data_IF_255638889759
#
_entry.id   IF_255638889759
#
_cell.length_a   1.000
_cell.length_b   1.000
_cell.length_c   1.000
_cell.angle_alpha   90.00
_cell.angle_beta   90.00
_cell.angle_gamma   90.00
#
_symmetry.space_group_name_H-M   'P 1'
#
loop_
_entity.id
_entity.type
_entity.pdbx_description
1 polymer ?
#
# COMPACT_ATOMS: atom_id res chain seq x y z
N UNK A 1 -1.69 11.99 36.04
CA UNK A 1 -1.93 11.14 36.50
C UNK A 1 -0.46 10.38 37.28
N UNK A 2 -0.26 11.18 38.51
CA UNK A 2 1.25 10.82 38.52
C UNK A 2 1.99 9.27 38.90
N UNK A 3 2.96 9.28 38.22
CA UNK A 3 4.12 8.01 37.87
C UNK A 3 4.16 7.31 39.72
N UNK A 4 3.88 8.38 40.44
CA UNK A 4 4.26 7.92 41.92
C UNK A 4 2.93 6.95 42.66
N UNK A 5 1.79 6.84 42.10
CA UNK A 5 0.64 5.96 42.43
C UNK A 5 0.56 5.29 41.49
N UNK A 6 1.10 4.46 40.16
CA UNK A 6 0.87 3.33 39.33
C UNK A 6 1.99 2.92 40.44
N UNK A 7 3.18 3.33 40.46
CA UNK A 7 4.12 2.54 41.42
C UNK A 7 3.76 1.89 42.71
N UNK A 8 3.15 2.44 43.48
CA UNK A 8 2.15 2.14 44.30
C UNK A 8 1.26 1.36 44.52
N UNK A 9 0.47 1.08 42.82
CA UNK A 9 -0.69 0.39 43.24
C UNK A 9 0.14 -1.48 42.93
N UNK A 10 1.08 -1.09 41.56
CA UNK A 10 2.31 -2.53 41.30
C UNK A 10 2.47 -3.14 43.28
N UNK A 11 3.31 -2.16 43.70
CA UNK A 11 3.58 -2.82 44.69
C UNK A 11 2.37 -3.36 45.77
N UNK A 12 1.46 -2.98 45.62
CA UNK A 12 0.28 -3.79 46.39
C UNK A 12 -0.07 -5.26 46.25
N UNK A 13 0.01 -5.55 44.62
CA UNK A 13 -0.76 -6.54 43.81
C UNK A 13 0.35 -7.79 43.81
N UNK A 14 2.27 -7.82 44.15
CA UNK A 14 2.87 -8.57 44.69
C UNK A 14 2.80 -9.14 45.88
N UNK A 15 1.79 -10.44 46.34
CA UNK A 15 1.85 -11.29 47.38
C UNK A 15 3.26 -11.54 48.30
N UNK A 16 3.38 -11.15 49.15
CA UNK A 16 4.87 -11.48 50.16
C UNK A 16 4.55 -13.45 50.54
N UNK A 17 4.28 -14.27 49.00
CA UNK A 17 4.64 -15.33 49.59
C UNK A 17 5.78 -15.82 48.99
N UNK A 18 6.47 -17.21 50.03
CA UNK A 18 7.66 -17.63 49.72
C UNK A 18 7.73 -18.75 48.31
N UNK A 19 8.11 -17.57 47.62
CA UNK A 19 8.28 -18.43 45.93
C UNK A 19 9.62 -18.77 45.48
N UNK A 20 9.87 -19.75 45.40
CA UNK A 20 10.67 -20.48 45.16
C UNK A 20 10.64 -20.63 43.59
N UNK A 21 11.83 -21.53 42.94
CA UNK A 21 11.58 -21.88 41.05
C UNK A 21 10.39 -21.54 40.42
N UNK A 22 8.87 -21.43 41.27
CA UNK A 22 8.09 -20.95 40.83
C UNK A 22 7.77 -19.94 40.03
N UNK A 23 8.22 -18.72 40.79
CA UNK A 23 8.19 -17.67 40.41
C UNK A 23 9.35 -17.09 39.31
N UNK A 24 10.56 -17.67 39.23
CA UNK A 24 11.15 -17.57 38.23
C UNK A 24 10.72 -17.82 36.85
N UNK A 25 9.76 -18.85 37.14
CA UNK A 25 9.25 -19.73 35.87
C UNK A 25 8.29 -18.73 35.25
N UNK A 26 7.30 -18.05 35.87
CA UNK A 26 6.52 -17.36 36.01
C UNK A 26 6.45 -15.78 35.72
N UNK A 27 7.91 -15.40 35.79
CA UNK A 27 8.70 -14.42 35.47
C UNK A 27 9.24 -14.44 33.67
N UNK A 28 9.57 -15.67 33.70
CA UNK A 28 10.19 -16.01 32.26
C UNK A 28 9.25 -16.13 31.45
N UNK A 29 7.94 -16.79 31.63
CA UNK A 29 6.80 -16.98 31.19
C UNK A 29 5.92 -15.97 29.90
N UNK A 30 5.86 -14.85 31.64
CA UNK A 30 5.20 -13.76 31.10
C UNK A 30 5.89 -12.25 30.40
N UNK A 31 7.34 -12.35 30.35
CA UNK A 31 8.56 -11.72 29.35
C UNK A 31 8.58 -12.88 28.08
N UNK A 32 8.27 -13.74 27.83
CA UNK A 32 8.32 -14.80 26.76
C UNK A 32 6.69 -14.37 25.84
N UNK A 33 5.21 -14.22 26.60
CA UNK A 33 4.12 -13.79 26.30
C UNK A 33 3.98 -12.49 25.96
N UNK A 34 4.82 -11.69 26.26
CA UNK A 34 4.60 -10.11 26.23
C UNK A 34 5.59 -10.21 24.92
N UNK A 35 7.37 -10.78 24.35
CA UNK A 35 7.60 -10.39 23.24
C UNK A 35 6.65 -10.69 21.87
N UNK A 36 5.95 -12.31 22.30
CA UNK A 36 5.54 -12.91 21.49
C UNK A 36 3.77 -12.08 20.65
N UNK A 37 3.34 -11.11 21.63
CA UNK A 37 2.44 -10.21 21.44
C UNK A 37 2.97 -9.43 20.70
N UNK A 38 3.91 -8.54 21.06
CA UNK A 38 4.80 -7.51 20.33
C UNK A 38 4.93 -7.62 19.54
N UNK A 39 5.50 -8.98 19.20
CA UNK A 39 5.95 -9.50 17.76
C UNK A 39 4.88 -9.91 16.86
N UNK A 40 3.52 -10.19 17.22
CA UNK A 40 2.26 -10.62 16.18
C UNK A 40 1.88 -9.39 16.05
N UNK A 41 1.48 -8.49 16.98
CA UNK A 41 1.10 -7.06 16.70
C UNK A 41 1.52 -6.40 15.81
N UNK A 42 3.25 -6.02 15.74
CA UNK A 42 3.54 -5.59 14.96
C UNK A 42 3.82 -6.27 13.85
N UNK A 43 3.71 -7.74 13.02
CA UNK A 43 4.05 -8.29 12.08
C UNK A 43 2.20 -8.06 11.11
N UNK A 44 1.59 -8.06 12.30
CA UNK A 44 0.12 -8.04 11.77
C UNK A 44 -0.02 -6.60 11.16
N UNK A 45 0.59 -5.69 11.78
CA UNK A 45 0.39 -4.23 11.35
C UNK A 45 1.44 -3.73 9.99
N UNK A 46 2.38 -4.28 9.79
CA UNK A 46 2.85 -4.85 8.78
C UNK A 46 2.40 -5.15 7.82
N UNK A 47 1.77 -6.52 7.52
CA UNK A 47 1.36 -7.04 6.55
C UNK A 47 -0.35 -6.19 6.27
N UNK A 48 -1.17 -5.94 7.52
CA UNK A 48 -2.47 -5.27 7.21
C UNK A 48 -2.24 -3.92 5.86
N UNK A 49 -2.17 -3.03 6.46
CA UNK A 49 -1.28 -1.92 5.41
C UNK A 49 -0.81 -2.47 3.93
N UNK A 50 0.06 -3.14 4.24
CA UNK A 50 1.06 -3.39 2.71
C UNK A 50 0.00 -4.26 1.96
N UNK A 51 -1.28 -5.22 2.45
CA UNK A 51 -1.97 -6.00 1.13
C UNK A 51 -3.07 -4.89 0.92
N UNK A 52 -3.47 -3.71 1.83
CA UNK A 52 -4.79 -2.64 1.23
C UNK A 52 -4.05 -1.81 0.32
N UNK A 53 -2.53 -1.36 0.78
CA UNK A 53 -2.04 -0.60 0.02
C UNK A 53 -2.08 -1.00 -1.67
N UNK A 54 -1.12 -2.44 -1.76
CA UNK A 54 -0.55 -3.04 -2.84
C UNK A 54 -1.94 -3.04 -4.13
N UNK A 55 -3.37 -3.63 -3.33
CA UNK A 55 -4.50 -3.76 -4.35
C UNK A 55 -4.76 -2.44 -4.67
N UNK A 56 -5.22 -1.80 -4.37
CA UNK A 56 -5.51 0.29 -4.29
C UNK A 56 -4.70 0.83 -5.24
N UNK A 57 -2.94 0.21 -5.21
CA UNK A 57 -2.46 0.70 -6.43
C UNK A 57 -1.76 0.02 -7.84
N UNK A 58 -2.24 -1.39 -7.72
CA UNK A 58 -2.67 -2.26 -8.39
C UNK A 58 -3.10 -2.12 -9.67
N UNK A 59 -4.99 -1.76 -8.76
CA UNK A 59 -6.08 -0.96 -9.44
C UNK A 59 -6.00 0.37 -10.56
N UNK A 60 -5.14 1.45 -9.05
CA UNK A 60 -4.71 2.78 -10.05
C UNK A 60 -3.85 3.07 -10.71
N UNK A 61 -2.68 1.29 -10.88
CA UNK A 61 -1.89 1.21 -12.17
C UNK A 61 -2.25 0.96 -13.03
N UNK A 62 -3.54 -0.06 -13.17
CA UNK A 62 -4.28 -0.96 -14.14
C UNK A 62 -4.98 0.41 -15.05
N UNK A 63 -5.71 1.10 -14.64
CA UNK A 63 -6.35 2.47 -15.08
C UNK A 63 -5.72 3.51 -15.41
N UNK A 64 -4.73 3.58 -15.12
CA UNK A 64 -3.68 4.05 -15.64
C UNK A 64 -3.23 3.44 -17.47
N UNK A 65 -2.78 2.47 -17.12
CA UNK A 65 -2.32 1.47 -18.43
C UNK A 65 -3.51 1.74 -19.50
N UNK A 66 -4.35 1.17 -18.37
CA UNK A 66 -5.73 1.21 -19.70
C UNK A 66 -6.26 2.16 -20.59
N UNK A 67 -6.03 3.67 -19.45
CA UNK A 67 -6.55 4.78 -20.43
C UNK A 67 -5.31 5.37 -21.36
N UNK A 68 -4.04 4.61 -21.40
CA UNK A 68 -2.84 5.65 -22.02
C UNK A 68 -2.77 4.41 -23.24
N UNK A 69 -3.49 3.30 -23.22
CA UNK A 69 -3.08 2.36 -24.43
C UNK A 69 -4.75 2.54 -25.15
N UNK A 70 -6.30 3.12 -24.41
CA UNK A 70 -7.00 3.82 -25.18
C UNK A 70 -6.59 5.03 -25.92
N UNK A 71 -5.70 6.02 -25.17
CA UNK A 71 -4.92 7.44 -26.04
C UNK A 71 -3.86 6.97 -27.13
N UNK A 72 -3.32 6.06 -27.15
CA UNK A 72 -2.42 6.06 -27.96
C UNK A 72 -2.72 5.07 -29.27
N UNK A 73 -3.94 4.37 -29.26
CA UNK A 73 -4.54 3.91 -29.79
C UNK A 73 -6.10 4.62 -30.70
N UNK A 74 -6.29 6.02 -29.86
CA UNK A 74 -6.96 6.54 -30.74
C UNK A 74 -6.33 7.86 -31.40
N UNK A 75 -5.19 7.93 -31.10
CA UNK A 75 -3.90 8.77 -31.72
C UNK A 75 -3.59 8.46 -32.94
N UNK A 76 -3.42 7.14 -32.98
CA UNK A 76 -2.82 6.14 -34.17
C UNK A 76 -4.60 6.38 -35.22
N UNK A 77 -5.61 5.79 -34.88
CA UNK A 77 -6.80 6.01 -35.67
C UNK A 77 -6.88 7.52 -36.49
N UNK A 78 -6.98 8.37 -35.41
CA UNK A 78 -6.37 9.30 -36.09
C UNK A 78 -5.64 9.93 -37.18
N UNK A 79 -4.63 9.18 -37.26
CA UNK A 79 -3.72 9.86 -37.75
C UNK A 79 -3.76 8.56 -39.46
N UNK A 80 -4.05 7.51 -39.13
CA UNK A 80 -4.51 6.42 -39.92
C UNK A 80 -5.13 7.00 -40.56
N UNK A 81 -6.74 7.73 -40.54
CA UNK A 81 -7.70 8.46 -40.74
C UNK A 81 -7.11 9.31 -41.95
N UNK A 82 -6.21 10.33 -41.28
CA UNK A 82 -6.17 11.72 -42.13
C UNK A 82 -5.21 11.04 -43.17
N UNK A 83 -4.65 9.72 -43.05
CA UNK A 83 -3.88 9.92 -44.36
C UNK A 83 -4.18 8.87 -45.63
N UNK A 84 -5.67 8.01 -44.90
CA UNK A 84 -6.91 7.74 -45.43
C UNK A 84 -7.66 9.01 -46.47
N UNK A 85 -7.89 9.67 -45.51
CA UNK A 85 -8.28 10.61 -46.30
C UNK A 85 -7.46 11.63 -47.34
N UNK A 86 -6.63 11.13 -47.35
CA UNK A 86 -5.71 12.09 -48.50
C UNK A 86 -5.49 11.23 -49.87
N UNK A 87 -5.13 9.75 -49.13
CA UNK A 87 -5.17 8.82 -50.84
C UNK A 87 -6.42 8.75 -50.66
N UNK A 88 -7.87 8.97 -50.43
CA UNK A 88 -8.88 8.82 -50.84
C UNK A 88 -9.25 9.91 -51.97
N UNK A 89 -9.07 11.38 -51.55
CA UNK A 89 -8.85 12.58 -52.99
C UNK A 89 -7.87 12.33 -53.56
N UNK A 90 -6.10 11.81 -53.27
CA UNK A 90 -5.44 11.10 -54.49
C UNK A 90 -6.01 10.44 -55.39
N UNK A 91 -7.12 9.43 -55.26
CA UNK A 91 -7.11 8.56 -55.75
C UNK A 91 -8.75 9.53 -56.54
N UNK A 92 -9.49 9.99 -56.17
CA UNK A 92 -9.92 10.55 -57.11
C UNK A 92 -9.73 11.77 -58.17
N UNK A 93 -8.52 12.28 -58.00
CA UNK A 93 -8.16 12.86 -58.70
C UNK A 93 -7.29 12.42 -59.61
N UNK A 94 -6.18 10.96 -59.28
CA UNK A 94 -5.98 10.41 -60.27
C UNK A 94 -6.45 9.25 -61.00
N UNK A 95 -7.64 9.07 -60.30
CA UNK A 95 -8.13 7.97 -61.70
C UNK A 95 -7.76 6.69 -60.87
N UNK A 96 -7.14 6.56 -60.21
CA UNK A 96 -6.71 4.98 -59.01
C UNK A 96 -7.78 4.96 -57.78
N UNK A 97 -7.78 3.90 -57.34
CA UNK A 97 -9.05 2.96 -56.51
C UNK A 97 -8.33 1.98 -55.93
N UNK A 98 -8.87 2.70 -54.16
CA UNK A 98 -8.35 1.85 -53.28
C UNK A 98 -7.38 1.84 -52.77
N UNK A 99 -6.56 2.53 -52.97
CA UNK A 99 -5.39 3.13 -52.15
C UNK A 99 -5.65 3.44 -50.28
N UNK A 100 -6.76 3.90 -50.26
CA UNK A 100 -7.16 4.35 -48.93
C UNK A 100 -7.66 3.17 -48.31
N UNK A 101 -7.99 1.89 -48.62
CA UNK A 101 -8.94 1.37 -48.26
C UNK A 101 -8.34 0.43 -47.15
N UNK A 102 -6.83 0.35 -46.80
CA UNK A 102 -6.01 -0.66 -46.14
C UNK A 102 -5.83 0.55 -44.79
N UNK A 103 -5.71 1.45 -44.90
CA UNK A 103 -5.30 2.56 -44.27
C UNK A 103 -6.86 2.61 -43.43
N UNK A 104 -7.95 2.91 -44.25
CA UNK A 104 -8.94 2.47 -43.28
C UNK A 104 -9.64 1.39 -42.44
N UNK A 105 -9.09 0.82 -42.94
CA UNK A 105 -9.31 -0.57 -42.29
C UNK A 105 -8.48 -0.87 -41.09
N UNK A 106 -7.37 -0.35 -41.23
CA UNK A 106 -6.48 -0.33 -39.80
C UNK A 106 -6.65 0.88 -38.61
N UNK A 107 -7.44 2.25 -39.13
CA UNK A 107 -8.22 3.06 -38.87
C UNK A 107 -9.02 2.31 -37.86
N UNK A 108 -10.07 1.46 -38.42
CA UNK A 108 -10.80 1.13 -38.06
C UNK A 108 -10.57 0.27 -36.46
N UNK A 109 -9.65 -0.92 -37.06
CA UNK A 109 -9.38 -1.69 -36.02
C UNK A 109 -8.50 -0.85 -34.89
N UNK A 110 -7.69 0.31 -35.20
CA UNK A 110 -7.20 0.78 -33.90
C UNK A 110 -8.35 1.45 -33.42
N UNK A 111 -9.59 2.19 -34.07
CA UNK A 111 -10.51 2.71 -32.95
C UNK A 111 -10.85 1.55 -32.01
N UNK A 112 -11.32 0.76 -32.96
CA UNK A 112 -12.21 -0.94 -31.68
C UNK A 112 -10.93 -1.17 -30.49
N UNK A 113 -9.74 -0.97 -30.91
CA UNK A 113 -9.00 -1.53 -29.90
C UNK A 113 -8.72 0.00 -28.79
N UNK A 114 -8.64 0.77 -29.01
CA UNK A 114 -9.06 2.01 -28.37
C UNK A 114 -10.55 2.13 -27.39
N UNK A 115 -11.30 2.10 -28.01
CA UNK A 115 -12.71 1.54 -27.39
C UNK A 115 -12.71 0.59 -26.39
N UNK A 116 -12.43 -0.83 -26.59
CA UNK A 116 -11.75 -1.78 -25.95
C UNK A 116 -10.70 -1.23 -24.65
N UNK A 117 -9.94 -1.00 -24.73
CA UNK A 117 -9.59 -0.08 -23.50
C UNK A 117 -9.70 0.64 -23.02
N UNK A 118 -10.43 1.72 -23.36
CA UNK A 118 -11.78 2.51 -22.34
C UNK A 118 -12.64 2.07 -21.82
N UNK A 119 -12.75 0.76 -22.73
CA UNK A 119 -14.06 0.33 -21.55
C UNK A 119 -13.67 -0.59 -20.64
N UNK A 120 -12.53 -0.96 -20.67
CA UNK A 120 -11.08 -1.52 -19.77
C UNK A 120 -11.40 -0.71 -18.39
N UNK A 121 -10.88 0.76 -18.73
CA UNK A 121 -10.72 1.91 -17.72
C UNK A 121 -11.86 2.31 -17.14
N UNK A 122 -12.86 2.19 -18.10
CA UNK A 122 -14.31 2.31 -17.21
C UNK A 122 -15.11 1.35 -15.87
N UNK A 123 -14.53 -0.20 -16.51
CA UNK A 123 -14.61 -1.33 -15.73
C UNK A 123 -13.74 -0.76 -14.14
N UNK A 124 -12.48 0.13 -13.92
CA UNK A 124 -11.33 0.49 -13.01
C UNK A 124 -12.47 1.56 -12.18
N UNK A 125 -13.51 1.50 -12.47
CA UNK A 125 -14.86 3.08 -11.66
C UNK A 125 -13.90 4.24 -11.70
N UNK A 126 -13.51 4.91 -12.60
CA UNK A 126 -12.49 6.55 -12.61
C UNK A 126 -13.80 7.25 -11.71
N UNK A 127 -13.23 8.25 -11.59
CA UNK A 127 -14.00 9.43 -10.80
C UNK A 127 -15.35 9.45 -11.85
N UNK A 128 -16.29 9.80 -11.25
CA UNK A 128 -17.40 9.77 -11.69
C UNK A 128 -17.91 10.62 -12.53
N UNK A 129 -17.37 12.01 -12.00
CA UNK A 129 -17.00 13.24 -12.94
C UNK A 129 -15.88 13.38 -13.36
N UNK A 130 -15.47 12.33 -14.58
CA UNK A 130 -13.80 12.68 -14.90
C UNK A 130 -14.11 13.58 -16.17
N UNK A 131 -13.78 14.68 -16.69
CA UNK A 131 -13.84 15.73 -17.85
C UNK A 131 -12.86 14.92 -18.89
N UNK A 132 -11.81 13.97 -18.53
CA UNK A 132 -11.06 13.12 -19.51
C UNK A 132 -11.93 12.07 -20.51
N UNK A 133 -13.56 11.28 -19.52
CA UNK A 133 -14.49 10.41 -20.12
C UNK A 133 -15.39 11.14 -20.83
N UNK A 134 -15.39 12.73 -20.79
CA UNK A 134 -16.47 13.14 -22.14
C UNK A 134 -15.77 13.25 -22.99
N UNK A 135 -14.08 14.13 -23.03
CA UNK A 135 -13.31 14.27 -24.02
C UNK A 135 -13.10 13.08 -24.77
N UNK A 136 -12.47 11.86 -23.74
CA UNK A 136 -12.19 11.04 -24.33
C UNK A 136 -14.04 10.81 -25.54
N UNK A 137 -14.28 10.60 -25.20
CA UNK A 137 -16.30 10.17 -25.91
C UNK A 137 -16.58 10.88 -27.14
N UNK A 138 -15.98 12.37 -27.01
CA UNK A 138 -16.00 13.74 -27.95
C UNK A 138 -15.08 13.16 -28.84
N UNK A 139 -14.20 12.75 -28.83
CA UNK A 139 -12.70 12.60 -29.59
C UNK A 139 -12.90 11.19 -30.75
N UNK A 140 -13.36 10.15 -29.73
CA UNK A 140 -13.72 9.17 -30.34
C UNK A 140 -15.10 8.91 -31.45
N UNK A 141 -16.44 9.79 -30.84
CA UNK A 141 -17.37 9.69 -31.69
C UNK A 141 -16.94 10.25 -33.58
N UNK A 142 -16.00 11.55 -33.15
CA UNK A 142 -15.95 12.40 -33.67
C UNK A 142 -14.85 11.57 -35.05
N UNK A 143 -13.80 11.12 -34.24
CA UNK A 143 -13.04 9.85 -35.63
C UNK A 143 -14.03 8.88 -36.39
N UNK A 144 -15.29 8.83 -35.38
CA UNK A 144 -16.01 7.15 -35.90
C UNK A 144 -16.55 7.97 -36.70
N UNK A 145 -17.31 9.10 -36.70
CA UNK A 145 -18.14 9.91 -38.14
C UNK A 145 -17.19 9.80 -38.98
N UNK A 146 -16.19 11.00 -38.78
CA UNK A 146 -15.37 10.87 -40.31
C UNK A 146 -14.65 9.33 -41.13
N UNK A 147 -14.69 8.18 -39.97
CA UNK A 147 -14.40 6.92 -40.91
C UNK A 147 -15.64 6.44 -41.40
N UNK A 148 -17.15 6.74 -40.62
CA UNK A 148 -18.05 5.74 -41.31
C UNK A 148 -18.73 7.07 -42.39
N UNK A 149 -18.28 7.80 -42.41
CA UNK A 149 -18.87 8.75 -42.94
C UNK A 149 -18.12 9.06 -45.05
N UNK A 150 -16.59 8.42 -44.66
CA UNK A 150 -15.46 8.18 -45.53
C UNK A 150 -16.18 6.44 -46.42
N UNK A 151 -16.79 5.68 -45.48
CA UNK A 151 -16.68 4.50 -46.25
C UNK A 151 -18.21 4.12 -46.31
N UNK A 152 -19.32 4.99 -45.83
CA UNK A 152 -20.81 4.95 -45.82
C UNK A 152 -21.02 6.03 -47.58
N UNK A 153 -20.74 7.02 -47.54
CA UNK A 153 -20.82 8.09 -48.63
C UNK A 153 -19.74 8.12 -49.76
N UNK A 154 -19.10 7.50 -49.78
CA UNK A 154 -17.63 7.51 -50.59
C UNK A 154 -17.66 9.03 -51.34
N UNK A 155 -17.64 9.87 -50.10
CA UNK A 155 -17.46 11.35 -50.16
C UNK A 155 -16.36 11.82 -48.99
N UNK A 156 -15.60 12.77 -49.29
CA UNK A 156 -15.09 13.41 -47.98
C UNK A 156 -15.85 15.09 -47.33
N UNK A 157 -17.00 15.11 -47.93
CA UNK A 157 -17.38 16.00 -47.26
C UNK A 157 -17.83 15.55 -45.88
N UNK A 158 -18.45 14.70 -45.38
CA UNK A 158 -18.25 14.37 -44.08
C UNK A 158 -17.23 14.09 -43.16
N UNK A 159 -15.85 13.91 -43.86
CA UNK A 159 -14.97 14.26 -43.16
C UNK A 159 -14.24 15.23 -43.01
N UNK A 160 -14.95 16.47 -43.79
CA UNK A 160 -14.23 18.07 -43.06
C UNK A 160 -15.35 18.61 -42.40
N UNK A 161 -16.59 17.90 -41.92
CA UNK A 161 -17.50 18.71 -41.20
C UNK A 161 -17.14 18.63 -39.97
N UNK A 162 -16.81 18.08 -39.67
CA UNK A 162 -16.45 17.28 -38.52
C UNK A 162 -15.16 17.96 -37.45
N UNK A 163 -15.36 18.78 -36.49
CA UNK A 163 -13.92 19.56 -35.53
C UNK A 163 -13.08 19.17 -34.77
N UNK A 164 -12.95 17.94 -35.78
CA UNK A 164 -12.08 16.57 -35.15
C UNK A 164 -10.29 17.58 -33.94
N UNK A 165 -9.91 18.44 -34.54
CA UNK A 165 -9.15 19.04 -34.09
C UNK A 165 -9.09 19.26 -32.70
N UNK A 166 -10.46 20.22 -32.50
CA UNK A 166 -10.95 21.09 -31.58
C UNK A 166 -11.15 19.56 -30.24
N UNK A 167 -11.50 18.56 -30.40
CA UNK A 167 -11.93 17.56 -29.86
C UNK A 167 -10.70 16.72 -29.27
N UNK A 168 -9.43 16.45 -30.24
CA UNK A 168 -8.28 15.85 -29.62
C UNK A 168 -7.33 16.99 -29.06
N UNK A 169 -7.59 18.42 -28.85
CA UNK A 169 -6.66 19.43 -28.19
C UNK A 169 -7.43 19.47 -26.89
N UNK A 170 -9.46 19.45 -26.76
CA UNK A 170 -9.61 19.00 -25.36
C UNK A 170 -9.17 17.87 -24.81
N UNK A 171 -9.48 16.71 -25.42
CA UNK A 171 -9.00 15.06 -24.85
C UNK A 171 -7.22 15.41 -24.73
N UNK A 172 -6.54 16.07 -25.05
CA UNK A 172 -5.25 16.08 -24.65
C UNK A 172 -4.62 17.41 -23.81
N UNK A 173 -5.66 18.15 -23.33
CA UNK A 173 -5.42 18.88 -22.40
C UNK A 173 -5.85 18.29 -20.95
N UNK A 174 -7.44 17.79 -20.90
CA UNK A 174 -7.59 16.72 -20.07
C UNK A 174 -7.18 15.79 -19.74
N UNK A 175 -5.96 15.02 -20.38
CA UNK A 175 -5.43 13.61 -20.56
C UNK A 175 -4.11 14.11 -19.75
N UNK A 176 -3.41 15.61 -20.37
CA UNK A 176 -2.26 16.30 -19.64
C UNK A 176 -2.69 16.42 -18.01
N UNK A 177 -4.07 16.93 -17.75
CA UNK A 177 -4.53 17.32 -16.27
C UNK A 177 -4.34 16.00 -15.80
N UNK A 178 -5.21 14.62 -16.22
CA UNK A 178 -4.98 13.36 -15.41
C UNK A 178 -3.56 12.92 -15.18
N UNK A 179 -2.69 12.68 -15.94
CA UNK A 179 -1.49 12.70 -15.78
C UNK A 179 -0.34 13.49 -14.55
N UNK A 180 -0.66 14.86 -14.56
CA UNK A 180 -0.52 15.89 -13.58
C UNK A 180 -1.33 15.47 -12.18
N UNK A 181 -2.47 15.18 -12.12
CA UNK A 181 -2.65 14.32 -11.17
C UNK A 181 -2.80 13.45 -10.50
N UNK A 182 -2.24 12.29 -11.50
CA UNK A 182 -1.80 10.65 -10.90
C UNK A 182 -0.36 11.04 -10.23
N UNK A 183 0.52 12.11 -11.14
CA UNK A 183 1.86 12.24 -10.97
C UNK A 183 2.44 13.01 -9.30
N UNK A 184 1.03 13.80 -8.81
CA UNK A 184 1.27 14.59 -7.35
C UNK A 184 0.30 13.53 -6.51
N UNK A 185 -0.15 12.79 -7.10
CA UNK A 185 -0.76 11.55 -6.10
C UNK A 185 0.47 10.70 -5.57
N UNK A 186 1.36 10.08 -6.65
CA UNK A 186 2.55 9.08 -6.85
C UNK A 186 3.11 9.83 -5.86
N UNK A 187 3.52 11.12 -6.27
CA UNK A 187 4.63 11.51 -4.82
C UNK A 187 4.23 11.84 -3.38
N UNK A 188 2.68 12.24 -3.16
CA UNK A 188 2.36 11.70 -2.10
C UNK A 188 2.02 10.61 -1.67
N UNK A 189 2.23 9.60 -2.35
CA UNK A 189 2.62 8.42 -1.79
C UNK A 189 3.72 7.75 -1.24
N UNK A 190 5.05 8.41 -2.50
CA UNK A 190 6.14 8.06 -1.99
C UNK A 190 6.39 9.24 -0.73
N UNK A 191 5.96 10.16 -0.45
CA UNK A 191 6.48 11.00 0.92
C UNK A 191 5.66 9.94 2.05
N UNK A 192 4.40 9.66 2.04
CA UNK A 192 3.75 8.96 3.31
C UNK A 192 4.81 7.47 3.29
N UNK A 193 4.75 7.01 2.31
CA UNK A 193 5.92 5.56 2.51
C UNK A 193 7.53 5.91 3.38
N UNK A 194 7.59 7.13 3.12
CA UNK A 194 8.85 7.38 3.63
C UNK A 194 8.57 7.98 5.30
N UNK A 195 7.52 8.69 5.64
CA UNK A 195 6.92 9.07 6.75
C UNK A 195 6.32 7.79 7.57
N UNK A 196 6.38 6.63 6.76
CA UNK A 196 5.90 5.42 7.78
C UNK A 196 6.96 4.54 8.05
N UNK A 197 7.89 5.01 6.73
CA UNK A 197 9.61 4.33 7.40
C UNK A 197 9.96 4.93 8.76
N UNK A 198 10.25 6.16 8.70
CA UNK A 198 10.53 6.97 10.12
C UNK A 198 9.59 6.49 11.23
N UNK A 199 7.81 6.08 11.21
CA UNK A 199 7.07 5.86 11.98
C UNK A 199 7.40 4.48 12.37
N UNK A 200 7.94 3.58 11.58
CA UNK A 200 8.00 2.01 11.82
C UNK A 200 9.85 1.88 12.77
N UNK A 201 11.04 2.63 11.87
CA UNK A 201 11.44 3.00 13.14
C UNK A 201 11.71 3.52 14.22
N UNK A 202 11.14 4.77 14.83
CA UNK A 202 10.29 5.12 16.12
C UNK A 202 9.64 4.00 16.94
N UNK A 203 8.75 2.67 16.33
CA UNK A 203 8.26 2.08 16.73
C UNK A 203 9.32 0.99 17.27
N UNK A 204 10.08 0.73 16.09
CA UNK A 204 11.03 -0.17 16.77
C UNK A 204 11.82 -0.21 17.78
N UNK A 205 12.59 1.37 17.84
CA UNK A 205 13.19 1.76 18.49
C UNK A 205 12.67 1.25 20.33
N UNK A 206 11.55 1.89 20.30
CA UNK A 206 10.36 2.01 21.85
C UNK A 206 10.36 0.19 22.04
N UNK A 207 9.87 -0.40 20.94
CA UNK A 207 9.81 -2.16 21.35
C UNK A 207 11.27 -2.17 21.92
N UNK A 208 12.39 -2.02 21.43
CA UNK A 208 13.68 -2.30 22.03
C UNK A 208 13.82 -1.86 23.37
N UNK A 209 13.35 -0.71 23.37
CA UNK A 209 13.82 0.03 24.65
C UNK A 209 12.62 -0.88 26.02
N UNK A 210 11.14 -0.96 25.52
CA UNK A 210 10.51 -1.74 26.28
C UNK A 210 11.01 -3.57 26.90
N UNK A 211 11.60 -3.68 26.02
CA UNK A 211 12.26 -5.08 25.90
C UNK A 211 13.11 -4.96 27.41
N UNK A 212 14.29 -3.68 27.13
CA UNK A 212 15.24 -3.29 27.75
C UNK A 212 15.00 -3.11 29.69
N UNK A 213 13.65 -2.49 29.54
CA UNK A 213 12.83 -2.31 30.65
C UNK A 213 12.68 -3.60 31.51
N UNK A 214 11.99 -4.62 30.48
CA UNK A 214 11.67 -5.41 31.29
C UNK A 214 12.82 -6.57 31.31
N UNK A 215 13.80 -6.89 30.59
CA UNK A 215 14.95 -7.53 30.55
C UNK A 215 15.27 -7.10 32.59
N UNK A 216 15.67 -5.72 32.38
CA UNK A 216 15.96 -5.60 33.62
C UNK A 216 15.01 -5.79 34.98
N UNK A 217 13.61 -5.38 34.48
CA UNK A 217 12.65 -5.91 35.31
C UNK A 217 12.83 -7.77 36.09
N UNK A 218 13.14 -8.23 34.99
CA UNK A 218 13.70 -9.40 35.36
C UNK A 218 14.99 -9.88 36.13
N UNK A 219 15.78 -9.02 35.69
CA UNK A 219 17.02 -9.50 36.45
C UNK A 219 17.17 -8.90 38.02
N UNK A 220 16.12 -7.84 38.28
CA UNK A 220 16.02 -7.41 39.69
C UNK A 220 14.78 -8.47 40.47
N UNK A 221 14.60 -8.89 39.53
CA UNK A 221 13.29 -9.90 39.97
C UNK A 221 14.09 -11.61 40.68
N UNK A 222 15.00 -11.74 39.77
CA UNK A 222 15.93 -12.65 39.99
C UNK A 222 16.81 -12.45 41.03
N UNK A 223 17.25 -11.42 40.56
CA UNK A 223 18.63 -10.94 41.81
C UNK A 223 18.35 -11.21 43.28
N UNK A 224 16.72 -10.65 43.52
CA UNK A 224 16.14 -10.85 44.79
C UNK A 224 15.59 -11.93 45.12
N UNK A 225 14.80 -12.89 44.49
CA UNK A 225 13.89 -13.55 44.24
C UNK A 225 14.37 -15.56 44.81
N UNK A 226 15.70 -15.40 43.77
CA UNK A 226 16.38 -16.43 43.94
C UNK A 226 17.57 -16.17 44.28
N UNK A 227 18.56 -15.44 44.29
CA UNK A 227 20.07 -15.53 44.50
C UNK A 227 20.28 -15.51 45.42
N UNK A 228 19.74 -14.27 46.30
CA UNK A 228 19.76 -14.08 48.24
C UNK A 228 19.05 -15.11 48.63
N UNK A 229 18.15 -15.75 48.52
CA UNK A 229 17.66 -17.19 49.41
C UNK A 229 18.76 -18.35 49.10
N UNK A 230 18.93 -18.82 48.31
CA UNK A 230 19.91 -19.52 47.89
C UNK A 230 21.12 -19.56 48.30
N UNK A 231 22.23 -17.97 48.54
CA UNK A 231 22.83 -17.94 49.35
C UNK A 231 22.73 -17.73 50.51
N UNK A 232 21.96 -17.69 51.21
CA UNK A 232 21.32 -17.83 52.72
C UNK A 232 21.27 -19.56 53.09
N UNK A 233 20.89 -20.23 52.29
CA UNK A 233 21.12 -21.81 52.37
C UNK A 233 22.10 -22.16 52.62
N UNK A 234 23.00 -21.73 51.20
CA UNK A 234 24.30 -22.59 51.12
C UNK A 234 24.94 -21.80 51.99
N UNK A 235 24.86 -20.79 52.89
CA UNK A 235 25.76 -20.61 53.74
C UNK A 235 24.95 -20.86 55.53
N UNK A 236 23.70 -21.45 55.32
CA UNK A 236 23.64 -22.55 56.35
C UNK A 236 23.80 -23.53 56.52
N UNK A 237 24.25 -24.56 55.31
CA UNK A 237 24.38 -25.49 55.24
C UNK A 237 26.05 -26.05 54.87
N UNK A 238 26.76 -24.62 54.37
CA UNK A 238 27.83 -24.51 54.95
C UNK A 238 28.29 -24.16 56.02
N UNK A 239 27.23 -23.62 57.62
CA UNK A 239 27.71 -23.35 58.75
C UNK A 239 27.40 -25.03 59.30
N UNK A 240 26.52 -25.60 59.05
CA UNK A 240 26.15 -27.11 59.34
C UNK A 240 27.09 -28.07 59.18
N UNK A 241 28.12 -27.84 57.72
CA UNK A 241 29.02 -28.89 57.57
C UNK A 241 29.93 -28.13 58.77
N UNK A 242 30.30 -27.06 59.05
CA UNK A 242 31.21 -26.82 59.47
C UNK A 242 31.30 -27.27 61.45
N UNK A 243 30.14 -27.87 61.49
CA UNK A 243 30.06 -28.49 62.98
C UNK A 243 29.20 -27.78 63.86
N UNK A 244 28.81 -26.14 64.20
CA UNK A 244 28.42 -25.56 64.82
C UNK A 244 26.58 -25.56 64.83
N UNK A 245 26.49 -26.66 65.48
CA UNK A 245 25.04 -26.87 65.84
C UNK A 245 24.15 -25.92 67.14
N UNK A 246 24.46 -25.33 67.52
CA UNK A 246 23.91 -23.98 68.51
C UNK A 246 23.72 -22.69 68.29
N UNK A 247 23.21 -22.53 66.75
CA UNK A 247 22.64 -21.34 66.31
C UNK A 247 20.97 -21.45 66.46
N UNK A 248 20.48 -20.87 66.71
CA UNK A 248 18.79 -20.72 66.97
C UNK A 248 18.33 -20.90 65.37
N UNK A 249 17.33 -21.83 65.06
CA UNK A 249 16.19 -21.74 64.11
C UNK A 249 15.80 -20.28 63.74
N UNK A 250 15.69 -20.02 62.36
CA UNK A 250 14.95 -18.77 62.15
C UNK A 250 13.44 -18.84 62.73
N UNK A 251 13.02 -17.58 63.74
CA UNK A 251 11.79 -18.18 63.65
C UNK A 251 10.50 -17.97 62.91
N UNK A 252 10.58 -19.21 62.95
CA UNK A 252 9.23 -19.89 61.96
C UNK A 252 8.04 -19.48 62.63
N UNK A 253 7.61 -18.16 62.40
CA UNK A 253 6.00 -17.81 63.00
C UNK A 253 5.49 -18.22 62.24
N UNK A 254 4.58 -19.60 62.76
CA UNK A 254 3.63 -20.37 62.33
C UNK A 254 2.31 -19.21 62.57
N UNK A 255 1.81 -18.27 61.79
CA UNK A 255 0.63 -17.62 61.40
C UNK A 255 0.75 -16.62 60.24
#
# INVERSE_FOLDING_TARGET
>A
MSLTKIYRAIRRVVPRTRFGLMAGILCVITLFSALQILSTVMLSSLLGDTQQQVQHREAQRQQQSAMDDARVTLLMASDLLNRAGIYFMQDKETGSVGSWNSLMDEAQAALKRSHTAFERYNTLNPAKDDPLKASYQNFYGALKEQADGLVTTNSIDAFFAVPVQAFQADFNDNFARYQSANAQRADRDSRTLLGGLEQAQRLFIMALGVLLIIALLVWRSMAVWVIRPLTRLIAHINRLAAGDLCAPLPAGRLV
#
